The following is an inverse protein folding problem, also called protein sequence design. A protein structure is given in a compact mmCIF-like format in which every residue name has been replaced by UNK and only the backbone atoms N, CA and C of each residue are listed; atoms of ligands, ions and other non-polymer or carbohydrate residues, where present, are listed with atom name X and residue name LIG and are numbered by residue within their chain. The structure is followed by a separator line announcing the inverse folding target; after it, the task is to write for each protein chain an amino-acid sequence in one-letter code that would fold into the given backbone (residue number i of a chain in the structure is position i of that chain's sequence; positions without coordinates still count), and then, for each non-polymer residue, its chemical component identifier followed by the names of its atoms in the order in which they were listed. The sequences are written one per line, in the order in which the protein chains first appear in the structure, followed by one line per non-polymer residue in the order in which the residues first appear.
data_IF_140227230878
#
_entry.id   IF_140227230878
#
_cell.length_a   1.000
_cell.length_b   1.000
_cell.length_c   1.000
_cell.angle_alpha   90.00
_cell.angle_beta   90.00
_cell.angle_gamma   90.00
#
_symmetry.space_group_name_H-M   'P 1'
#
loop_
_entity.id
_entity.type
_entity.pdbx_description
1 polymer ?
#
# COMPACT_ATOMS: atom_id res chain seq x y z
N UNK A 1 -1.30 10.18 -14.73
CA UNK A 1 -2.43 9.15 -13.90
C UNK A 1 -1.77 8.45 -12.36
N UNK A 2 -2.66 7.90 -11.23
CA UNK A 2 -1.38 7.28 -10.52
C UNK A 2 -1.15 5.75 -11.11
N UNK A 3 -0.13 4.69 -10.29
CA UNK A 3 -0.14 3.88 -10.59
C UNK A 3 -1.23 3.06 -9.62
N UNK A 4 -1.77 2.30 -9.53
CA UNK A 4 -2.94 1.29 -8.78
C UNK A 4 -1.78 -0.03 -8.09
N UNK A 5 -2.03 0.35 -6.70
CA UNK A 5 -1.48 -0.71 -5.50
C UNK A 5 -2.08 -1.51 -4.98
N UNK A 6 -1.92 -2.71 -5.03
CA UNK A 6 -2.70 -3.44 -4.45
C UNK A 6 -1.96 -4.54 -3.49
N UNK A 7 -2.60 -4.67 -2.02
CA UNK A 7 -1.47 -5.26 -1.00
C UNK A 7 -2.45 -6.84 0.24
N UNK A 8 -2.12 -7.72 -0.69
CA UNK A 8 -2.65 -8.38 0.58
C UNK A 8 -2.12 -9.09 1.68
N UNK A 9 -2.28 -9.03 2.63
CA UNK A 9 -1.33 -9.59 4.20
C UNK A 9 -2.57 -9.92 5.01
N UNK A 10 -1.92 -11.02 5.65
CA UNK A 10 -2.77 -11.82 6.79
C UNK A 10 -3.06 -10.76 8.43
N UNK A 11 -2.02 -9.76 8.45
CA UNK A 11 -2.24 -9.15 9.58
C UNK A 11 -2.50 -7.31 8.89
N UNK A 12 -3.50 -6.85 9.63
CA UNK A 12 -4.12 -5.70 9.04
C UNK A 12 -3.11 -4.37 9.32
N UNK A 13 -2.55 -3.98 7.88
CA UNK A 13 -1.49 -2.93 8.19
C UNK A 13 -1.88 -1.96 8.65
N UNK A 14 -1.36 -1.32 9.68
CA UNK A 14 -1.31 0.26 9.99
C UNK A 14 -1.06 1.02 9.10
N UNK A 15 -1.16 2.46 8.98
CA UNK A 15 -0.06 3.64 8.40
C UNK A 15 1.28 3.77 8.82
N UNK A 16 1.62 3.27 10.33
CA UNK A 16 2.86 3.14 10.43
C UNK A 16 3.32 2.29 10.00
N UNK A 17 3.07 1.16 9.94
CA UNK A 17 3.79 -0.10 9.44
C UNK A 17 4.48 0.09 7.74
N UNK A 18 3.83 0.99 7.37
CA UNK A 18 4.37 2.06 5.96
C UNK A 18 5.37 2.84 6.20
N UNK A 19 5.42 3.45 6.99
CA UNK A 19 6.29 4.40 7.16
C UNK A 19 8.24 3.81 7.73
N UNK A 20 7.89 2.79 8.65
CA UNK A 20 9.13 2.05 9.08
C UNK A 20 9.37 1.44 7.90
N UNK A 21 8.66 0.92 7.10
CA UNK A 21 9.32 -0.06 6.28
C UNK A 21 10.24 1.03 5.02
N UNK A 22 9.38 2.51 5.08
CA UNK A 22 9.66 3.36 4.40
C UNK A 22 11.31 4.04 4.72
N UNK A 23 11.45 3.86 6.06
CA UNK A 23 11.98 4.76 6.56
C UNK A 23 13.75 4.93 6.58
N UNK A 24 14.24 3.42 5.32
CA UNK A 24 15.56 3.31 5.27
C UNK A 24 15.56 3.95 3.31
N UNK A 25 14.29 4.23 3.24
CA UNK A 25 14.19 4.28 1.83
C UNK A 25 14.27 5.94 1.70
N UNK A 26 13.33 6.51 2.51
CA UNK A 26 13.42 7.97 2.42
C UNK A 26 13.29 8.65 4.08
N UNK A 27 14.46 9.09 4.33
CA UNK A 27 14.20 9.25 6.13
C UNK A 27 13.59 9.86 6.82
N UNK A 28 12.84 10.92 6.01
CA UNK A 28 11.52 12.38 5.91
C UNK A 28 10.01 11.92 5.90
N UNK A 29 10.11 10.66 5.47
CA UNK A 29 8.71 10.45 5.41
C UNK A 29 7.51 11.31 6.53
N UNK A 30 6.77 11.40 6.37
CA UNK A 30 5.31 11.58 7.13
C UNK A 30 4.30 11.29 6.57
N UNK A 31 3.19 11.06 8.03
CA UNK A 31 1.65 10.52 7.63
C UNK A 31 0.58 11.76 7.95
N UNK A 32 -0.16 12.23 6.40
CA UNK A 32 -0.73 13.15 6.31
C UNK A 32 -2.17 12.20 6.26
N UNK A 33 -3.50 12.26 6.98
CA UNK A 33 -4.76 11.66 6.82
C UNK A 33 -5.47 12.69 6.01
N UNK A 34 -6.40 12.29 4.85
CA UNK A 34 -7.18 12.93 4.09
C UNK A 34 -8.82 12.40 4.50
N UNK A 35 -9.94 13.05 4.14
CA UNK A 35 -11.50 11.99 3.84
C UNK A 35 -11.91 12.08 5.35
N UNK A 36 -11.18 12.93 6.57
CA UNK A 36 -11.77 12.45 7.82
C UNK A 36 -11.69 11.12 8.50
N UNK A 37 -10.23 10.27 7.61
CA UNK A 37 -9.78 9.00 7.95
C UNK A 37 -9.45 7.92 7.02
N UNK A 38 -10.27 8.03 5.75
CA UNK A 38 -10.02 7.00 4.85
C UNK A 38 -9.15 7.18 4.01
N UNK A 39 -8.38 7.98 3.80
CA UNK A 39 -6.74 7.84 3.55
C UNK A 39 -6.07 8.45 3.73
N UNK A 40 -4.95 7.50 4.04
CA UNK A 40 -3.98 8.11 4.61
C UNK A 40 -2.55 8.15 3.86
N UNK A 41 -1.82 9.25 3.74
CA UNK A 41 -0.85 9.51 2.51
C UNK A 41 0.47 9.33 3.65
N UNK A 42 1.52 8.96 2.81
CA UNK A 42 2.82 9.42 2.87
C UNK A 42 3.46 10.21 2.27
N UNK A 43 3.73 11.36 2.82
CA UNK A 43 4.81 12.41 2.32
C UNK A 43 6.16 12.75 2.70
N UNK A 44 6.80 13.09 1.42
CA UNK A 44 7.83 13.55 1.67
C UNK A 44 8.44 14.65 2.58
N UNK A 45 9.74 15.15 3.20
CA UNK A 45 9.88 16.24 3.43
C UNK A 45 8.97 17.72 3.21
N UNK A 46 8.80 17.92 1.54
CA UNK A 46 8.11 19.28 0.54
C UNK A 46 6.72 18.72 0.71
N UNK A 47 6.20 17.61 1.08
CA UNK A 47 5.13 17.43 1.73
C UNK A 47 4.26 16.63 0.39
N UNK A 48 4.80 16.34 -0.93
CA UNK A 48 4.47 15.76 -1.78
C UNK A 48 4.44 14.39 -1.54
N UNK A 49 2.89 13.74 -2.02
CA UNK A 49 2.27 12.27 -1.93
C UNK A 49 3.89 11.75 -2.56
N UNK A 50 3.53 10.61 -1.74
CA UNK A 50 4.69 9.17 -2.26
C UNK A 50 3.70 8.02 -2.56
N UNK A 51 2.76 7.90 -2.07
CA UNK A 51 2.13 6.89 -1.51
C UNK A 51 0.15 7.37 -0.96
N UNK A 52 -0.50 6.95 -1.00
CA UNK A 52 -1.81 7.11 -0.63
C UNK A 52 -2.34 5.57 -0.52
N UNK A 53 -3.24 5.54 0.65
CA UNK A 53 -3.55 4.07 1.34
C UNK A 53 -4.55 4.27 1.30
N UNK A 54 -5.69 3.64 1.34
CA UNK A 54 -6.91 3.12 2.14
C UNK A 54 -7.28 2.94 3.30
N UNK A 55 -8.29 2.38 3.60
CA UNK A 55 -7.95 1.52 5.09
C UNK A 55 -8.46 0.13 4.69
N UNK A 56 -7.30 -0.31 5.37
CA UNK A 56 -7.56 -1.90 4.73
C UNK A 56 -8.76 -2.48 5.20
N UNK A 57 -9.33 -3.39 4.12
CA UNK A 57 -10.64 -3.94 4.36
C UNK A 57 -10.09 -5.70 4.95
N UNK A 58 -11.54 -6.29 5.41
CA UNK A 58 -10.96 -8.03 5.67
C UNK A 58 -11.76 -8.81 4.92
N UNK A 59 -10.87 -9.10 3.84
CA UNK A 59 -11.61 -10.41 3.17
C UNK A 59 -11.96 -11.90 3.61
N UNK A 60 -12.92 -12.42 4.08
CA UNK A 60 -13.04 -13.63 4.67
C UNK A 60 -13.33 -14.81 3.88
N UNK A 61 -13.49 -14.28 2.23
CA UNK A 61 -13.87 -15.45 1.49
C UNK A 61 -12.91 -15.73 0.78
N UNK A 62 -12.55 -16.99 0.38
CA UNK A 62 -11.50 -17.38 -0.24
C UNK A 62 -11.84 -17.82 -1.87
N UNK A 63 -13.45 -17.90 -2.41
CA UNK A 63 -13.80 -17.56 -3.79
C UNK A 63 -13.34 -16.17 -4.09
N UNK A 64 -13.87 -14.94 -3.22
CA UNK A 64 -13.63 -13.66 -3.48
C UNK A 64 -12.14 -13.44 -3.37
N UNK A 65 -11.15 -13.75 -2.60
CA UNK A 65 -9.89 -13.86 -2.54
C UNK A 65 -9.64 -14.11 -4.51
N UNK A 66 -9.72 -15.38 -4.49
CA UNK A 66 -9.68 -15.58 -5.94
C UNK A 66 -10.34 -14.81 -7.27
N UNK A 67 -11.07 -14.05 -6.80
CA UNK A 67 -11.84 -13.71 -7.67
C UNK A 67 -11.06 -11.85 -7.94
N UNK A 68 -10.78 -11.27 -7.02
CA UNK A 68 -10.50 -9.90 -6.99
C UNK A 68 -8.59 -10.17 -6.91
N UNK A 69 -7.91 -11.17 -6.88
CA UNK A 69 -6.32 -11.35 -6.66
C UNK A 69 -5.95 -12.68 -7.18
N UNK A 70 -6.28 -13.41 -8.61
CA UNK A 70 -6.16 -14.03 -9.49
C UNK A 70 -4.58 -14.24 -9.22
N UNK A 71 -4.08 -13.13 -9.43
CA UNK A 71 -2.67 -12.93 -9.49
C UNK A 71 -1.56 -13.38 -7.83
N UNK A 72 -2.89 -14.14 -6.84
CA UNK A 72 -2.13 -13.83 -5.41
C UNK A 72 -1.88 -15.86 -4.94
N UNK A 73 -1.02 -16.17 -4.02
CA UNK A 73 -1.35 -17.20 -3.71
C UNK A 73 -1.09 -17.47 -1.96
N UNK A 74 -2.35 -16.45 -1.32
CA UNK A 74 -2.70 -16.14 -0.08
C UNK A 74 -3.83 -16.87 -0.08
N UNK A 75 -4.60 -17.40 1.53
CA UNK A 75 -5.24 -18.14 1.40
C UNK A 75 -6.24 -17.17 2.41
N UNK A 76 -7.60 -17.12 2.43
CA UNK A 76 -8.29 -16.67 3.25
C UNK A 76 -8.12 -17.06 5.05
N UNK A 77 -8.80 -16.24 5.85
CA UNK A 77 -9.16 -14.59 5.30
C UNK A 77 -7.50 -13.40 5.13
N UNK A 78 -7.90 -12.68 4.33
CA UNK A 78 -6.95 -11.73 4.10
C UNK A 78 -6.95 -10.52 4.18
N UNK A 79 -6.03 -9.35 4.42
CA UNK A 79 -6.44 -8.00 4.50
C UNK A 79 -5.77 -7.39 3.16
N UNK A 80 -6.81 -7.16 3.13
CA UNK A 80 -6.95 -6.03 1.42
C UNK A 80 -6.71 -4.74 1.47
N UNK A 81 -5.86 -4.07 0.46
CA UNK A 81 -5.49 -2.78 0.53
C UNK A 81 -5.00 -2.40 -0.46
N UNK A 82 -5.89 -1.25 -0.78
CA UNK A 82 -5.34 -0.31 -2.04
C UNK A 82 -4.60 0.96 -1.96
N UNK A 83 -4.24 1.37 -2.54
CA UNK A 83 -3.38 2.16 -2.61
C UNK A 83 -2.98 2.77 -4.31
N UNK A 84 -2.48 4.10 -4.28
CA UNK A 84 -1.84 4.54 -5.20
C UNK A 84 -0.98 5.19 -4.73
N UNK A 85 0.39 5.43 -5.67
CA UNK A 85 1.43 6.12 -5.89
C UNK A 85 1.65 6.83 -7.26
N UNK A 86 2.04 8.38 -7.32
CA UNK A 86 2.06 9.32 -8.56
C UNK A 86 2.83 8.72 -9.48
N UNK A 87 3.08 9.04 -10.59
CA UNK A 87 3.82 9.26 -11.57
C UNK A 87 5.56 9.63 -11.68
N UNK A 88 6.55 9.28 -12.01
CA UNK A 88 7.82 9.75 -11.42
C UNK A 88 8.64 9.42 -10.73
N UNK A 89 9.57 10.11 -10.04
CA UNK A 89 10.29 9.97 -8.69
C UNK A 89 9.64 9.76 -7.72
N UNK A 90 8.96 10.41 -7.39
CA UNK A 90 8.27 10.53 -5.83
C UNK A 90 6.95 9.16 -6.05
N UNK A 91 6.50 8.99 -6.99
CA UNK A 91 5.84 7.27 -6.86
C UNK A 91 7.07 6.19 -7.33
N UNK A 92 8.03 6.38 -7.78
CA UNK A 92 8.93 5.55 -7.52
C UNK A 92 9.69 4.68 -6.22
N UNK A 93 9.30 6.03 -5.37
CA UNK A 93 10.16 5.60 -3.61
C UNK A 93 8.85 5.43 -3.35
N UNK A 94 7.31 5.19 -3.71
CA UNK A 94 5.99 5.08 -3.21
C UNK A 94 5.92 3.41 -3.24
N UNK A 95 6.57 2.79 -4.98
CA UNK A 95 6.19 1.77 -5.23
C UNK A 95 7.53 0.85 -4.11
N UNK A 96 8.92 1.21 -4.10
CA UNK A 96 9.70 0.95 -2.90
C UNK A 96 9.46 0.54 -1.67
N UNK A 97 9.16 1.51 -1.17
CA UNK A 97 8.01 1.48 0.32
C UNK A 97 7.14 0.28 0.31
N UNK A 98 6.19 0.49 -0.91
CA UNK A 98 5.32 -0.49 -0.46
C UNK A 98 5.98 -2.16 -0.97
N UNK A 99 6.92 -2.32 -1.82
CA UNK A 99 7.75 -3.68 -1.68
C UNK A 99 8.43 -3.78 -0.54
N UNK A 100 8.66 -2.79 0.24
CA UNK A 100 9.75 -3.76 1.31
C UNK A 100 8.90 -3.25 2.61
N UNK A 101 7.73 -3.04 2.89
CA UNK A 101 6.64 -3.04 3.29
C UNK A 101 6.15 -4.70 3.23
N UNK A 102 6.11 -5.36 1.98
CA UNK A 102 5.75 -6.55 1.73
C UNK A 102 6.93 -7.77 2.44
N UNK A 103 7.92 -7.11 1.99
CA UNK A 103 8.93 -7.74 2.67
C UNK A 103 8.69 -7.87 3.90
N UNK A 104 8.81 -6.99 4.80
CA UNK A 104 8.89 -6.94 6.18
C UNK A 104 7.45 -8.01 7.28
N UNK A 105 6.39 -7.62 5.98
CA UNK A 105 4.95 -8.13 6.50
C UNK A 105 4.40 -9.60 6.31
N UNK A 106 5.36 -9.88 5.16
CA UNK A 106 4.85 -11.54 4.01
C UNK A 106 3.77 -11.29 3.30
N UNK A 107 3.66 -9.66 2.89
CA UNK A 107 2.39 -9.23 2.36
C UNK A 107 2.75 -9.53 0.38
N UNK A 108 1.66 -9.61 -0.65
CA UNK A 108 1.97 -9.84 -1.51
C UNK A 108 1.24 -8.38 -2.34
N UNK A 109 2.09 -8.16 -2.90
CA UNK A 109 1.53 -6.49 -3.64
C UNK A 109 1.39 -6.77 -5.34
N UNK A 110 0.35 -6.18 -6.08
CA UNK A 110 0.79 -6.48 -7.25
C UNK A 110 1.00 -4.77 -7.31
N UNK A 111 1.31 -4.02 -8.33
CA UNK A 111 1.60 -2.47 -8.71
C UNK A 111 1.05 -2.59 -10.78
N UNK A 112 0.19 -1.88 -10.95
CA UNK A 112 -0.64 -1.62 -12.19
C UNK A 112 -0.21 0.06 -12.60
N UNK A 113 0.42 0.11 -13.67
CA UNK A 113 -0.01 1.43 -14.40
C UNK A 113 -1.47 1.68 -14.44
N UNK A 114 -1.99 2.75 -14.25
CA UNK A 114 -3.26 2.89 -14.48
C UNK A 114 -3.40 3.45 -16.07
N UNK A 115 -4.23 2.86 -16.50
CA UNK A 115 -4.50 3.07 -17.82
C UNK A 115 -5.46 4.08 -18.25
#
# INVERSE_FOLDING_TARGET
MPRDVLVLSTTAPQPVDLVEAGAGIAPDLRVRTLEGGAVTEIVDRRGDAVLSVQVPELVENAAEVARLAPWASVDAPVWWTEAWVPWGAAGDVGVEIVRAFAAAFDAQVLVEDGS
#
